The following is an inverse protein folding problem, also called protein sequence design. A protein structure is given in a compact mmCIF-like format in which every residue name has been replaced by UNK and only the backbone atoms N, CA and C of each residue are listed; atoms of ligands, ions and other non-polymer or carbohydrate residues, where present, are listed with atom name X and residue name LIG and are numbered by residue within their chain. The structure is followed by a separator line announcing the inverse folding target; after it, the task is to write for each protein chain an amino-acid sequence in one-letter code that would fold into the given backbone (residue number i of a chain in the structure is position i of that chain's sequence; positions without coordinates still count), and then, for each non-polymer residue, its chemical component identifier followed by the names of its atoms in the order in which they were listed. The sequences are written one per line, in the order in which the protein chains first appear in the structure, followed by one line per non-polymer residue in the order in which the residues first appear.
data_IF_316906940907
#
_entry.id   IF_316906940907
#
_cell.length_a   1.000
_cell.length_b   1.000
_cell.length_c   1.000
_cell.angle_alpha   90.00
_cell.angle_beta   90.00
_cell.angle_gamma   90.00
#
_symmetry.space_group_name_H-M   'P 1'
#
loop_
_entity.id
_entity.type
_entity.pdbx_description
1 polymer ?
#
# COMPACT_ATOMS: atom_id res chain seq x y z
N UNK A 1 -23.70 -8.64 -2.36
CA UNK A 1 -23.37 -7.49 -1.84
C UNK A 1 -22.26 -7.34 -0.89
N UNK A 2 -21.30 -7.11 -0.50
CA UNK A 2 -20.63 -6.86 0.88
C UNK A 2 -20.86 -5.58 1.40
N UNK A 3 -21.15 -5.68 3.04
CA UNK A 3 -21.20 -4.25 3.78
C UNK A 3 -19.61 -4.24 4.06
N UNK A 4 -18.83 -4.55 3.68
CA UNK A 4 -17.23 -4.63 3.96
C UNK A 4 -16.89 -3.11 3.89
N UNK A 5 -15.67 -3.00 4.89
CA UNK A 5 -15.48 -1.94 4.95
C UNK A 5 -14.13 -1.83 3.96
N UNK A 6 -13.47 -0.81 3.25
CA UNK A 6 -12.49 -1.14 2.08
C UNK A 6 -11.32 -0.19 2.95
N UNK A 7 -10.06 -0.72 3.28
CA UNK A 7 -8.89 -0.80 3.69
C UNK A 7 -8.06 -0.39 2.76
N UNK A 8 -7.15 1.00 2.17
CA UNK A 8 -6.16 1.05 1.19
C UNK A 8 -5.17 1.00 2.19
N UNK A 9 -4.39 0.53 1.61
CA UNK A 9 -2.67 0.56 2.37
C UNK A 9 -2.25 1.69 0.92
N UNK A 10 -1.31 2.35 1.14
CA UNK A 10 -0.47 3.22 0.24
C UNK A 10 1.21 2.98 0.65
N UNK A 11 1.94 2.82 -0.01
CA UNK A 11 3.44 2.90 0.00
C UNK A 11 3.60 3.54 -1.05
N UNK A 12 4.67 4.69 -0.64
CA UNK A 12 5.51 5.44 -1.29
C UNK A 12 6.75 4.59 -1.50
N UNK A 13 7.10 4.45 -2.92
CA UNK A 13 8.31 3.84 -3.25
C UNK A 13 9.42 4.65 -4.08
N UNK A 14 10.70 4.67 -3.90
CA UNK A 14 11.73 4.96 -4.65
C UNK A 14 13.09 4.27 -4.69
N UNK A 15 13.22 3.38 -5.49
CA UNK A 15 14.54 2.23 -5.81
C UNK A 15 14.38 1.34 -4.49
N UNK A 16 13.15 0.98 -4.53
CA UNK A 16 12.89 -0.35 -3.38
C UNK A 16 12.68 -1.77 -4.29
N UNK A 17 12.93 -2.49 -5.17
CA UNK A 17 13.00 -3.10 -6.02
C UNK A 17 13.08 -4.23 -4.67
N UNK A 18 14.12 -4.14 -3.86
CA UNK A 18 14.13 -5.58 -3.00
C UNK A 18 13.12 -5.81 -2.02
N UNK A 19 12.54 -4.45 -1.73
CA UNK A 19 11.97 -4.58 -0.27
C UNK A 19 10.09 -4.94 -0.54
N UNK A 20 9.78 -4.60 -1.92
CA UNK A 20 8.22 -4.18 -2.27
C UNK A 20 7.69 -5.31 -1.88
N UNK A 21 8.01 -6.51 -2.89
CA UNK A 21 7.27 -7.74 -2.60
C UNK A 21 7.27 -8.55 -1.31
N UNK A 22 8.35 -8.24 -0.05
CA UNK A 22 8.26 -8.85 1.15
C UNK A 22 7.24 -7.75 2.02
N UNK A 23 7.40 -6.56 1.61
CA UNK A 23 6.28 -5.65 2.22
C UNK A 23 4.80 -5.83 1.93
N UNK A 24 4.77 -6.37 0.53
CA UNK A 24 2.99 -6.68 0.12
C UNK A 24 2.91 -8.16 0.82
N UNK A 25 4.04 -9.25 0.97
CA UNK A 25 3.40 -10.68 1.74
C UNK A 25 3.72 -10.75 2.96
N UNK A 26 3.92 -9.00 3.78
CA UNK A 26 3.72 -9.51 4.98
C UNK A 26 2.23 -8.42 5.30
N UNK A 27 2.19 -7.28 4.58
CA UNK A 27 0.62 -6.78 4.53
C UNK A 27 -0.48 -7.23 3.82
N UNK A 28 -0.38 -8.65 2.98
CA UNK A 28 -1.08 -9.29 2.68
C UNK A 28 -1.89 -10.52 3.85
N UNK A 29 -0.45 -10.77 4.20
CA UNK A 29 -0.53 -12.33 4.95
C UNK A 29 -1.37 -11.30 6.40
N UNK A 30 -0.99 -10.19 7.18
CA UNK A 30 -2.10 -9.58 7.98
C UNK A 30 -3.71 -9.34 7.39
N UNK A 31 -4.22 -9.04 6.28
CA UNK A 31 -4.95 -8.19 5.97
C UNK A 31 -6.07 -9.95 5.46
N UNK A 32 -4.93 -10.87 5.27
CA UNK A 32 -6.28 -12.23 5.25
C UNK A 32 -6.68 -12.52 6.22
N UNK A 33 -5.55 -12.55 7.67
CA UNK A 33 -6.50 -12.09 9.03
C UNK A 33 -7.79 -11.46 9.53
N UNK A 34 -8.08 -10.68 8.23
CA UNK A 34 -9.13 -9.82 8.76
C UNK A 34 -10.02 -9.97 7.96
N UNK A 35 -10.95 -10.84 7.43
CA UNK A 35 -11.68 -11.19 6.32
C UNK A 35 -12.83 -10.14 6.31
N UNK A 36 -12.97 -9.12 7.52
CA UNK A 36 -14.69 -8.61 7.35
C UNK A 36 -13.88 -6.97 6.41
N UNK A 37 -12.66 -6.74 6.07
CA UNK A 37 -12.46 -5.88 5.25
C UNK A 37 -11.89 -6.14 3.87
N UNK A 38 -12.17 -5.25 2.82
CA UNK A 38 -11.84 -5.23 1.40
C UNK A 38 -10.44 -4.38 1.57
N UNK A 39 -9.38 -4.90 1.08
CA UNK A 39 -8.14 -5.05 1.19
C UNK A 39 -7.20 -3.78 -0.02
N UNK A 40 -7.08 -3.42 -0.38
CA UNK A 40 -6.19 -2.51 -1.45
C UNK A 40 -4.93 -1.96 -0.86
N UNK A 41 -3.79 -2.48 -2.01
CA UNK A 41 -2.80 -1.87 -1.92
C UNK A 41 -2.33 -0.61 -2.58
N UNK A 42 -2.22 0.51 -2.92
CA UNK A 42 -1.48 1.16 -3.78
C UNK A 42 -0.08 1.23 -3.76
N UNK A 43 0.58 1.10 -4.45
CA UNK A 43 2.07 1.37 -4.65
C UNK A 43 2.16 2.22 -5.27
N UNK A 44 2.84 3.68 -5.00
CA UNK A 44 3.40 4.72 -5.99
C UNK A 44 4.61 4.99 -6.15
N UNK A 45 5.05 4.82 -7.26
CA UNK A 45 6.39 4.99 -7.49
C UNK A 45 6.82 6.27 -7.93
N UNK A 46 8.14 6.60 -7.17
CA UNK A 46 8.34 8.59 -7.08
C UNK A 46 9.63 8.03 -8.59
N UNK A 47 9.44 7.82 -9.44
CA UNK A 47 10.49 7.56 -10.89
C UNK A 47 11.71 7.25 -10.22
N UNK A 48 11.72 5.89 -9.65
CA UNK A 48 12.77 5.03 -9.43
C UNK A 48 13.15 4.49 -10.46
N UNK A 49 15.02 4.46 -10.36
CA UNK A 49 16.22 4.49 -11.47
C UNK A 49 16.25 2.90 -11.28
N UNK A 50 16.18 2.00 -10.34
CA UNK A 50 15.85 0.33 -10.21
C UNK A 50 14.97 -0.58 -11.23
N UNK A 51 14.80 -1.66 -10.73
CA UNK A 51 13.84 -2.66 -11.03
C UNK A 51 12.26 -1.98 -10.45
N UNK A 52 12.46 -1.38 -9.46
CA UNK A 52 11.13 -1.50 -8.53
C UNK A 52 9.83 -1.39 -9.71
N UNK A 53 9.77 -0.21 -10.47
CA UNK A 53 8.52 -0.16 -11.16
C UNK A 53 8.18 -1.58 -12.14
N UNK A 54 9.39 -2.27 -12.26
CA UNK A 54 9.16 -3.23 -13.15
C UNK A 54 8.63 -4.62 -12.19
N UNK A 55 9.16 -4.81 -10.68
CA UNK A 55 8.44 -5.32 -9.86
C UNK A 55 7.16 -5.06 -9.42
N UNK A 56 6.74 -3.96 -9.60
CA UNK A 56 5.59 -3.38 -9.02
C UNK A 56 4.67 -3.67 -10.45
N UNK A 57 4.74 -3.48 -11.52
CA UNK A 57 3.87 -4.32 -12.57
C UNK A 57 3.86 -5.76 -12.61
N UNK A 58 4.40 -6.65 -12.49
CA UNK A 58 4.67 -7.72 -11.83
C UNK A 58 3.56 -8.18 -11.09
N UNK A 59 4.04 -7.58 -9.71
CA UNK A 59 2.87 -7.76 -8.50
C UNK A 59 1.34 -7.26 -8.86
N UNK A 60 0.65 -6.18 -9.45
CA UNK A 60 -0.30 -6.11 -10.07
C UNK A 60 -0.75 -7.07 -10.92
N UNK A 61 -0.17 -7.82 -11.82
CA UNK A 61 -0.45 -8.82 -12.75
C UNK A 61 -0.71 -9.52 -11.83
N UNK A 62 -0.26 -10.33 -11.07
CA UNK A 62 0.01 -11.72 -10.03
C UNK A 62 -1.11 -11.30 -9.13
N UNK A 63 -1.43 -10.21 -8.50
CA UNK A 63 -2.01 -9.48 -6.98
C UNK A 63 -3.65 -8.76 -7.80
N UNK A 64 -4.83 -9.10 -7.41
CA UNK A 64 -5.83 -8.06 -8.20
C UNK A 64 -5.89 -6.72 -6.78
N UNK A 65 -5.45 -7.22 -5.87
CA UNK A 65 -5.30 -6.02 -4.80
C UNK A 65 -4.14 -4.85 -4.99
N UNK A 66 -3.36 -4.74 -5.32
CA UNK A 66 -2.63 -4.12 -6.00
C UNK A 66 -2.81 -3.61 -7.33
N UNK A 67 -2.47 -1.82 -7.19
CA UNK A 67 -2.68 -0.92 -8.08
C UNK A 67 -1.47 -0.32 -7.90
N UNK A 68 -0.94 0.10 -9.24
CA UNK A 68 0.51 1.31 -9.21
C UNK A 68 0.21 2.23 -9.87
N UNK A 69 0.85 3.45 -9.37
CA UNK A 69 1.14 4.42 -10.14
C UNK A 69 2.27 4.80 -10.46
N UNK A 70 3.00 4.84 -11.03
CA UNK A 70 4.37 5.77 -11.79
C UNK A 70 4.24 7.09 -11.82
N UNK A 71 5.13 7.94 -11.16
CA UNK A 71 5.58 9.27 -11.34
C UNK A 71 6.43 9.44 -12.43
N UNK A 72 6.39 10.15 -13.65
CA UNK A 72 6.72 10.99 -14.59
C UNK A 72 8.57 11.10 -13.64
N UNK A 73 8.64 12.00 -12.33
CA UNK A 73 9.26 12.12 -12.06
C UNK A 73 9.09 12.58 -10.47
N UNK A 74 10.51 12.69 -9.44
CA UNK A 74 10.26 12.45 -8.22
C UNK A 74 9.56 13.79 -7.71
N UNK A 75 8.60 13.60 -7.12
CA UNK A 75 7.56 14.77 -6.52
C UNK A 75 8.08 15.12 -5.11
N UNK A 76 9.07 14.27 -4.02
CA UNK A 76 9.36 13.92 -2.74
C UNK A 76 7.85 13.50 -2.15
N UNK A 77 9.05 13.08 -0.71
CA UNK A 77 7.72 12.95 -0.02
C UNK A 77 6.31 13.30 0.24
N UNK A 78 6.15 14.22 0.10
CA UNK A 78 4.76 15.15 0.64
C UNK A 78 4.27 15.04 -0.75
N UNK A 79 4.47 15.77 -1.93
CA UNK A 79 3.52 15.12 -3.29
C UNK A 79 3.16 14.17 -3.71
N UNK A 80 4.11 13.04 -3.31
CA UNK A 80 3.87 11.60 -3.99
C UNK A 80 2.55 11.42 -3.15
N UNK A 81 3.17 11.05 -1.61
CA UNK A 81 1.57 10.66 -0.40
C UNK A 81 0.46 11.31 -1.24
N UNK A 82 0.37 12.89 -1.26
CA UNK A 82 -0.81 13.49 -1.71
C UNK A 82 -1.11 13.32 -3.10
N UNK A 83 -0.60 12.52 -3.94
CA UNK A 83 -1.29 12.58 -5.16
C UNK A 83 -1.76 11.40 -4.84
N UNK A 84 -1.16 9.92 -4.19
CA UNK A 84 -1.83 8.99 -3.65
C UNK A 84 -3.26 8.88 -2.89
N UNK A 85 -3.18 10.15 -2.39
CA UNK A 85 -4.74 10.52 -1.58
C UNK A 85 -5.43 10.84 -2.28
N UNK A 86 -5.33 11.11 -3.53
CA UNK A 86 -6.56 11.57 -4.56
C UNK A 86 -7.28 10.45 -5.40
N UNK A 87 -6.04 9.10 -5.63
CA UNK A 87 -6.13 8.29 -6.26
C UNK A 87 -6.70 7.02 -5.62
N UNK A 88 -6.11 7.37 -4.10
CA UNK A 88 -6.83 6.49 -3.77
C UNK A 88 -8.59 6.06 -2.33
N UNK A 89 -9.11 5.07 -2.81
CA UNK A 89 -10.12 5.03 -2.55
C UNK A 89 -10.63 4.15 -1.35
N UNK A 90 -11.59 4.53 -0.49
CA UNK A 90 -11.59 3.91 1.17
C UNK A 90 -11.85 4.42 2.03
N UNK A 91 -12.67 3.09 2.95
CA UNK A 91 -13.27 4.07 4.11
C UNK A 91 -12.27 4.31 4.98
N UNK A 92 -10.65 3.81 5.01
CA UNK A 92 -9.61 4.22 5.66
C UNK A 92 -8.47 3.72 5.03
N UNK A 93 -7.44 4.72 5.06
CA UNK A 93 -6.42 4.55 4.43
C UNK A 93 -5.50 4.64 5.47
N UNK A 94 -4.21 3.69 5.29
CA UNK A 94 -2.87 3.60 5.77
C UNK A 94 -1.92 4.28 4.89
N UNK A 95 -1.17 4.39 5.71
CA UNK A 95 0.47 4.28 4.81
C UNK A 95 1.26 3.45 5.67
N UNK A 96 2.12 3.11 4.81
CA UNK A 96 3.76 2.02 5.31
C UNK A 96 4.37 2.54 3.86
N UNK A 97 6.32 2.72 4.20
CA UNK A 97 7.03 2.78 3.61
C UNK A 97 7.72 1.67 3.20
N UNK A 98 8.33 1.64 1.87
CA UNK A 98 9.00 0.33 1.76
C UNK A 98 9.80 -0.27 1.74
N UNK A 99 11.04 1.06 3.10
CA UNK A 99 11.94 0.53 3.58
C UNK A 99 11.73 -0.93 4.67
N UNK A 100 10.79 -1.32 5.06
CA UNK A 100 10.82 -2.60 6.24
C UNK A 100 10.64 -2.03 7.57
N UNK A 101 10.68 -1.12 8.06
CA UNK A 101 11.03 -0.15 9.34
C UNK A 101 9.89 0.33 10.03
N UNK A 102 8.96 0.07 9.41
CA UNK A 102 7.55 -0.13 10.32
C UNK A 102 6.82 -1.61 10.50
N UNK A 103 6.58 -2.67 11.06
CA UNK A 103 5.94 -3.47 11.06
C UNK A 103 4.62 -3.71 9.75
N UNK A 104 4.65 -4.23 9.04
CA UNK A 104 2.91 -4.28 8.69
C UNK A 104 1.91 -4.79 9.16
N UNK A 105 2.58 -6.08 10.39
CA UNK A 105 1.71 -6.75 11.12
C UNK A 105 0.91 -5.38 12.68
N UNK A 106 1.31 -4.71 12.63
CA UNK A 106 0.64 -3.40 13.25
C UNK A 106 -0.56 -2.72 12.72
N UNK A 107 -1.11 -2.95 11.27
CA UNK A 107 -2.20 -2.78 11.15
C UNK A 107 -3.53 -3.15 11.51
N UNK A 108 -3.45 -4.43 12.02
CA UNK A 108 -4.60 -5.23 13.11
C UNK A 108 -4.59 -4.04 13.80
N UNK A 109 -3.56 -3.86 14.78
CA UNK A 109 -3.75 -3.42 15.88
C UNK A 109 -4.05 -1.63 15.73
N UNK A 110 -3.55 -1.05 14.58
CA UNK A 110 -4.28 0.45 14.12
C UNK A 110 -5.60 -0.12 13.63
N UNK A 111 -6.18 -1.18 13.41
CA UNK A 111 -7.66 -1.55 12.83
C UNK A 111 -8.83 -1.39 13.81
N UNK A 112 -8.03 -1.98 14.71
CA UNK A 112 -8.97 -2.49 15.97
C UNK A 112 -9.00 -1.22 16.49
N UNK A 113 -8.15 -0.32 16.80
CA UNK A 113 -8.13 1.16 17.61
C UNK A 113 -9.32 2.40 16.74
N UNK A 114 -9.27 1.63 15.19
CA UNK A 114 -10.31 2.82 14.01
C UNK A 114 -12.00 2.38 14.46
N UNK A 115 -11.86 1.54 14.69
CA UNK A 115 -13.14 0.90 14.48
C UNK A 115 -14.02 1.24 16.39
N UNK A 116 -12.69 1.61 16.89
CA UNK A 116 -13.41 1.83 18.70
C UNK A 116 -13.44 2.83 18.65
N UNK A 117 -13.30 3.80 17.71
CA UNK A 117 -13.57 5.52 17.67
C UNK A 117 -12.06 6.42 17.71
N UNK A 118 -10.94 6.18 17.65
CA UNK A 118 -9.89 6.63 17.56
C UNK A 118 -9.94 7.08 16.12
#
# INVERSE_FOLDING_TARGET
MTDRKRITIVTPCFNEELNVRELHRRTRAVMDTLPQYEYRHLFIDNASHDGTVAVLRAMAAEFPEVQVIVNARNFGHLRSPMHALREADGDAMGFICADLQEPPELFAELLARWESGF
#
